data_IF_957322691241
#
_entry.id   IF_957322691241
#
_cell.length_a   1.000
_cell.length_b   1.000
_cell.length_c   1.000
_cell.angle_alpha   90.00
_cell.angle_beta   90.00
_cell.angle_gamma   90.00
#
_symmetry.space_group_name_H-M   'P 1'
#
loop_
_entity.id
_entity.type
_entity.pdbx_description
1 polymer ?
#
# COMPACT_ATOMS: atom_id res chain seq x y z
N UNK A 1 -11.07 -11.77 42.78
CA UNK A 1 -11.22 -10.54 42.18
C UNK A 1 -9.98 -10.22 41.18
N UNK A 2 -9.82 -10.01 39.79
CA UNK A 2 -8.64 -9.51 39.06
C UNK A 2 -8.28 -8.39 39.04
N UNK A 3 -7.18 -8.46 39.52
CA UNK A 3 -6.23 -6.86 39.69
C UNK A 3 -6.40 -6.12 37.94
N UNK A 4 -7.06 -5.17 38.56
CA UNK A 4 -6.98 -4.55 36.95
C UNK A 4 -6.13 -2.77 36.73
N UNK A 5 -4.84 -3.30 37.29
CA UNK A 5 -3.96 -2.49 37.60
C UNK A 5 -3.23 -2.11 36.62
N UNK A 6 -3.39 -3.16 35.31
CA UNK A 6 -2.51 -3.09 33.92
C UNK A 6 -2.85 -1.52 33.37
N UNK A 7 -2.38 -0.44 33.81
CA UNK A 7 -1.85 0.78 33.26
C UNK A 7 -1.60 0.21 31.65
N UNK A 8 -2.75 0.24 30.44
CA UNK A 8 -2.38 0.18 29.43
C UNK A 8 -1.39 1.76 29.19
N UNK A 9 -0.04 0.97 28.66
CA UNK A 9 0.36 2.38 27.91
C UNK A 9 -0.01 2.96 26.84
N UNK A 10 -0.66 4.12 27.06
CA UNK A 10 -1.44 5.04 26.03
C UNK A 10 -0.52 4.88 24.50
N UNK A 11 -0.82 4.43 23.88
CA UNK A 11 -0.36 4.06 22.28
C UNK A 11 -0.31 5.26 21.97
N UNK A 12 1.39 5.33 21.84
CA UNK A 12 1.51 7.12 20.52
C UNK A 12 0.90 6.47 19.57
N UNK A 13 -0.39 6.74 19.17
CA UNK A 13 -0.83 6.59 17.98
C UNK A 13 0.10 7.86 16.99
N UNK A 14 0.51 8.70 17.24
CA UNK A 14 0.83 9.67 16.09
C UNK A 14 2.14 9.47 15.90
N UNK A 15 2.53 9.10 14.52
CA UNK A 15 3.59 9.22 14.29
C UNK A 15 4.20 10.81 14.20
N UNK A 16 5.87 10.78 14.94
CA UNK A 16 6.37 12.28 14.75
C UNK A 16 6.11 13.26 13.02
N UNK A 17 6.14 14.64 13.44
CA UNK A 17 5.89 15.27 11.92
C UNK A 17 6.72 15.15 10.90
N UNK A 18 8.37 15.00 11.37
CA UNK A 18 9.37 14.53 10.34
C UNK A 18 9.03 13.38 9.55
N UNK A 19 7.96 12.66 10.07
CA UNK A 19 7.93 11.36 9.50
C UNK A 19 7.11 11.99 8.08
N UNK A 20 6.24 12.77 7.98
CA UNK A 20 5.82 13.15 6.52
C UNK A 20 6.34 13.87 5.82
N UNK A 21 7.80 14.05 5.75
CA UNK A 21 8.27 15.23 4.96
C UNK A 21 9.87 14.96 4.91
N UNK A 22 10.40 13.57 5.75
CA UNK A 22 11.83 13.80 5.56
C UNK A 22 12.11 12.60 4.61
N UNK A 23 12.90 13.40 3.87
CA UNK A 23 13.43 12.56 2.47
C UNK A 23 14.53 11.12 2.33
N UNK A 24 15.43 11.30 3.66
CA UNK A 24 16.20 9.83 3.83
C UNK A 24 15.23 8.41 4.65
N UNK A 25 14.28 9.22 5.44
CA UNK A 25 13.23 8.28 6.01
C UNK A 25 12.44 7.30 4.69
N UNK A 26 11.85 8.27 3.75
CA UNK A 26 11.02 7.88 2.45
C UNK A 26 12.20 7.15 1.49
N UNK A 27 13.23 7.23 0.86
CA UNK A 27 14.26 6.26 0.68
C UNK A 27 14.30 5.35 0.66
N UNK A 28 14.48 5.09 2.59
CA UNK A 28 14.49 4.10 3.42
C UNK A 28 13.42 2.89 3.07
N UNK A 29 12.45 3.62 3.35
CA UNK A 29 11.17 3.08 3.11
C UNK A 29 10.41 2.75 2.15
N UNK A 30 11.08 3.67 0.93
CA UNK A 30 10.88 3.13 -0.89
C UNK A 30 11.60 1.51 -1.11
N UNK A 31 13.34 1.57 -0.38
CA UNK A 31 13.89 0.03 -0.63
C UNK A 31 13.40 -0.73 0.01
N UNK A 32 12.84 -0.77 1.55
CA UNK A 32 12.49 -1.97 2.40
C UNK A 32 11.48 -2.29 1.89
N UNK A 33 10.11 -1.43 2.32
CA UNK A 33 8.74 -2.23 2.61
C UNK A 33 7.97 -1.67 0.88
N UNK A 34 8.63 -1.31 0.23
CA UNK A 34 7.51 -0.85 -1.45
C UNK A 34 7.95 -1.24 -1.92
N UNK A 35 9.31 -1.40 -2.87
CA UNK A 35 10.08 -1.75 -3.82
C UNK A 35 9.79 -3.63 -3.73
N UNK A 36 10.09 -4.10 -2.58
CA UNK A 36 10.23 -5.72 -2.57
C UNK A 36 8.37 -6.16 -2.11
N UNK A 37 7.96 -6.53 -2.80
CA UNK A 37 6.74 -7.21 -2.48
C UNK A 37 5.66 -7.38 -3.57
N UNK A 38 4.32 -8.13 -3.14
CA UNK A 38 3.53 -7.82 -3.65
C UNK A 38 2.53 -6.38 -3.40
N UNK A 39 2.13 -6.00 -4.56
CA UNK A 39 1.19 -4.66 -4.51
C UNK A 39 -0.27 -4.75 -5.38
N UNK A 40 -0.75 -3.89 -4.40
CA UNK A 40 -2.32 -4.35 -4.95
C UNK A 40 -2.20 -3.64 -6.30
N UNK A 41 -2.87 -3.42 -7.32
CA UNK A 41 -2.77 -2.51 -8.36
C UNK A 41 -4.23 -2.42 -9.08
N UNK A 42 -4.95 -3.14 -8.58
CA UNK A 42 -6.64 -2.74 -8.99
C UNK A 42 -7.28 -4.13 -8.90
N UNK A 43 -8.73 -4.15 -9.43
CA UNK A 43 -9.47 -5.37 -8.93
C UNK A 43 -9.77 -6.00 -10.16
N UNK A 44 -10.62 -7.18 -10.10
CA UNK A 44 -10.71 -8.09 -11.31
C UNK A 44 -11.80 -7.41 -12.22
N UNK A 45 -13.30 -6.51 -11.21
CA UNK A 45 -14.15 -6.14 -11.86
C UNK A 45 -13.74 -4.27 -13.15
N UNK A 46 -12.46 -4.06 -12.39
CA UNK A 46 -11.89 -3.47 -13.70
C UNK A 46 -11.58 -3.72 -14.98
N UNK A 47 -11.51 -4.94 -15.24
CA UNK A 47 -11.34 -5.74 -16.68
C UNK A 47 -11.84 -7.33 -16.59
N UNK A 48 -13.52 -7.05 -16.87
CA UNK A 48 -14.70 -7.86 -16.06
C UNK A 48 -14.48 -9.26 -17.66
N UNK A 49 -14.20 -8.71 -18.95
CA UNK A 49 -13.92 -9.79 -19.64
C UNK A 49 -12.24 -9.75 -20.28
N UNK A 50 -12.23 -10.74 -21.28
CA UNK A 50 -10.95 -11.08 -21.70
C UNK A 50 -10.72 -10.20 -22.83
N UNK A 51 -9.16 -9.39 -22.76
CA UNK A 51 -9.30 -8.20 -24.20
C UNK A 51 -9.44 -6.75 -23.06
N UNK A 52 -10.08 -6.89 -21.83
CA UNK A 52 -10.41 -5.41 -21.57
C UNK A 52 -9.22 -4.88 -20.36
N UNK A 53 -8.62 -3.84 -20.56
CA UNK A 53 -7.42 -3.04 -19.98
C UNK A 53 -8.04 -2.46 -19.08
N UNK A 54 -7.38 -1.91 -18.01
CA UNK A 54 -7.26 -0.60 -17.48
C UNK A 54 -5.99 -0.11 -17.10
N UNK A 55 -5.86 1.59 -17.61
CA UNK A 55 -4.76 1.82 -17.13
C UNK A 55 -4.35 2.36 -16.00
N UNK A 56 -3.58 2.38 -15.22
CA UNK A 56 -3.03 2.44 -13.84
C UNK A 56 -2.81 4.16 -13.61
N UNK A 57 -4.04 4.44 -12.57
CA UNK A 57 -4.13 6.48 -12.51
C UNK A 57 -2.70 6.88 -11.69
N UNK A 58 -2.60 5.49 -10.60
CA UNK A 58 -1.26 5.49 -10.03
C UNK A 58 0.02 5.70 -10.29
N UNK A 59 0.34 5.22 -11.65
CA UNK A 59 1.11 5.36 -12.49
C UNK A 59 1.50 6.54 -13.68
N UNK A 60 0.36 7.48 -13.85
CA UNK A 60 0.14 8.24 -14.62
C UNK A 60 -0.15 7.66 -15.91
N UNK A 61 -0.83 6.40 -16.31
CA UNK A 61 -1.21 5.63 -17.24
C UNK A 61 0.19 4.68 -17.51
N UNK A 62 1.23 4.82 -16.86
CA UNK A 62 2.73 3.81 -17.71
C UNK A 62 2.26 2.30 -17.55
N UNK A 63 1.61 1.61 -17.15
CA UNK A 63 1.01 0.56 -16.86
C UNK A 63 -0.29 0.48 -17.30
N UNK A 64 -0.92 -0.90 -17.43
CA UNK A 64 -2.53 -1.29 -17.39
C UNK A 64 -2.25 -2.80 -16.96
N UNK A 65 -3.38 -2.75 -16.27
CA UNK A 65 -3.87 -4.48 -15.97
C UNK A 65 -5.32 -4.83 -17.47
N UNK A 66 -4.35 -5.93 -17.68
CA UNK A 66 -5.02 -6.60 -18.29
C UNK A 66 -5.52 -7.68 -18.55
N UNK A 67 -6.71 -8.37 -18.86
CA UNK A 67 -7.57 -9.53 -18.78
C UNK A 67 -7.08 -10.37 -20.20
N UNK A 68 -6.26 -11.49 -19.59
CA UNK A 68 -5.79 -12.31 -20.70
C UNK A 68 -6.95 -13.20 -20.65
N UNK A 69 -6.31 -14.42 -22.01
CA UNK A 69 -6.96 -15.67 -22.13
C UNK A 69 -6.98 -16.44 -21.51
N UNK A 70 -6.18 -16.63 -20.79
CA UNK A 70 -5.28 -18.01 -19.65
C UNK A 70 -5.69 -17.53 -18.67
N UNK A 71 -6.63 -15.88 -17.77
CA UNK A 71 -7.14 -15.86 -16.38
C UNK A 71 -6.44 -14.33 -15.93
#
# INVERSE_FOLDING_TARGET
>A
MSDLSLRLQQASSQLPVSSYFDAALFQREMEVLFQRGPRYVGHSLSVPNVGDYHALPQELGGRALVRNAQG
#
